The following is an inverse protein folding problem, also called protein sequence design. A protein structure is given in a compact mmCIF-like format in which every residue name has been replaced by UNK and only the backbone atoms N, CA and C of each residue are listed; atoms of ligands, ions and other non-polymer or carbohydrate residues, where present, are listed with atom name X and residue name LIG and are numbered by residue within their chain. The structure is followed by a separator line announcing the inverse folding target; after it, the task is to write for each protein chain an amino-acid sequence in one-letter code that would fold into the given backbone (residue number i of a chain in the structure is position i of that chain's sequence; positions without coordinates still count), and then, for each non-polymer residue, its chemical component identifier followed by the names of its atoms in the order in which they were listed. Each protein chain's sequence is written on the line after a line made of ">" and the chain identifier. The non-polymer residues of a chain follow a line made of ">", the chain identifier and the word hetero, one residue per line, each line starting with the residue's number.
data_IF_811979823583
#
_entry.id   IF_811979823583
#
_cell.length_a   1.000
_cell.length_b   1.000
_cell.length_c   1.000
_cell.angle_alpha   90.00
_cell.angle_beta   90.00
_cell.angle_gamma   90.00
#
_symmetry.space_group_name_H-M   'P 1'
#
loop_
_entity.id
_entity.type
_entity.pdbx_description
1 polymer ?
#
# COMPACT_ATOMS: atom_id res chain seq x y z
N UNK A 1 -4.62 -1.68 10.01
CA UNK A 1 -3.88 -0.10 9.78
C UNK A 1 -4.26 0.62 11.28
N UNK A 2 -3.68 1.03 11.83
CA UNK A 2 -4.07 1.89 12.98
C UNK A 2 -4.56 1.37 14.02
N UNK A 3 -4.26 0.46 14.58
CA UNK A 3 -4.25 -0.71 15.71
C UNK A 3 -5.30 -0.12 16.42
N UNK A 4 -5.20 -0.05 17.75
CA UNK A 4 -6.62 0.15 18.50
C UNK A 4 -7.18 1.75 18.00
N UNK A 5 -6.46 2.62 17.39
CA UNK A 5 -7.19 4.18 17.42
C UNK A 5 -8.52 3.74 16.72
N UNK A 6 -9.32 5.14 17.47
CA UNK A 6 -10.52 5.56 17.43
C UNK A 6 -10.93 5.96 15.56
N UNK A 7 -11.83 4.94 14.78
CA UNK A 7 -11.68 5.32 13.39
C UNK A 7 -12.17 6.71 13.63
N UNK A 8 -13.10 7.81 14.00
CA UNK A 8 -13.01 9.37 14.00
C UNK A 8 -11.34 9.88 13.78
N UNK A 9 -10.40 9.38 14.61
CA UNK A 9 -9.54 9.74 14.86
C UNK A 9 -8.44 10.03 13.36
N UNK A 10 -8.43 8.25 12.56
CA UNK A 10 -7.71 8.36 11.88
C UNK A 10 -8.22 8.78 10.63
N UNK A 11 -9.74 8.69 10.43
CA UNK A 11 -10.27 9.18 9.02
C UNK A 11 -10.06 10.79 8.39
N UNK A 12 -9.63 11.44 9.46
CA UNK A 12 -9.31 12.77 8.81
C UNK A 12 -7.55 12.87 8.50
N UNK A 13 -7.38 11.87 7.92
CA UNK A 13 -6.22 11.65 7.51
C UNK A 13 -6.12 10.86 6.00
N UNK A 14 -7.06 9.68 6.07
CA UNK A 14 -7.20 9.14 4.50
C UNK A 14 -8.68 8.57 5.10
N UNK A 15 -9.11 8.94 4.13
CA UNK A 15 -10.54 8.82 3.95
C UNK A 15 -10.81 6.81 3.38
N UNK A 16 -11.14 6.43 4.44
CA UNK A 16 -11.59 4.82 3.70
C UNK A 16 -13.26 4.78 2.89
N UNK A 17 -12.99 3.73 1.93
CA UNK A 17 -14.16 3.51 1.69
C UNK A 17 -14.96 2.79 2.20
N UNK A 18 -16.47 2.22 1.54
CA UNK A 18 -17.26 1.93 2.02
C UNK A 18 -16.93 0.60 2.53
N UNK A 19 -16.03 -0.48 2.33
CA UNK A 19 -15.55 -1.28 2.98
C UNK A 19 -14.65 -1.31 3.62
N UNK A 20 -14.61 0.37 4.53
CA UNK A 20 -13.46 0.01 5.57
C UNK A 20 -12.18 0.36 5.50
N UNK A 21 -11.50 0.14 3.82
CA UNK A 21 -10.38 -0.33 3.71
C UNK A 21 -9.80 1.28 2.95
N UNK A 22 -8.18 1.45 3.14
CA UNK A 22 -7.85 2.74 3.16
C UNK A 22 -6.99 1.75 1.95
N UNK A 23 -6.44 4.18 0.88
CA UNK A 23 -5.95 3.21 -0.71
C UNK A 23 -4.06 3.06 0.58
N UNK A 24 -3.37 2.00 0.25
CA UNK A 24 -2.13 1.75 0.42
C UNK A 24 -1.27 1.64 -0.80
N UNK A 25 0.05 2.61 -0.96
CA UNK A 25 0.41 1.61 -2.36
C UNK A 25 1.63 0.97 -2.07
N UNK A 26 2.31 -0.10 -2.86
CA UNK A 26 3.20 -0.83 -2.62
C UNK A 26 4.28 -0.50 -3.71
N UNK A 27 4.84 1.07 -3.33
CA UNK A 27 5.96 1.23 -4.78
C UNK A 27 7.06 0.81 -4.04
N UNK A 28 7.63 0.17 -5.17
CA UNK A 28 9.20 0.57 -4.79
C UNK A 28 9.93 1.84 -4.77
N UNK A 29 11.26 1.51 -4.34
CA UNK A 29 12.00 2.90 -4.20
C UNK A 29 13.26 2.15 -4.70
N UNK A 30 14.14 2.61 -5.72
CA UNK A 30 15.07 2.58 -6.20
C UNK A 30 16.22 3.94 -5.99
N UNK A 31 17.11 3.45 -5.48
CA UNK A 31 18.47 4.16 -5.36
C UNK A 31 19.36 3.90 -6.14
N UNK A 32 20.31 4.85 -6.64
CA UNK A 32 21.23 4.98 -7.55
C UNK A 32 22.62 5.72 -6.97
N UNK A 33 23.36 5.13 -6.54
CA UNK A 33 24.23 5.11 -5.31
C UNK A 33 26.00 4.82 -6.22
N UNK A 34 27.02 5.44 -6.23
CA UNK A 34 28.21 5.12 -6.95
C UNK A 34 28.31 4.22 -7.77
N UNK A 35 27.18 4.00 -8.86
CA UNK A 35 27.28 3.01 -10.11
C UNK A 35 26.40 2.00 -9.82
N UNK A 36 26.11 1.88 -8.60
CA UNK A 36 24.96 1.07 -7.84
C UNK A 36 23.47 1.10 -8.28
N UNK A 37 23.13 0.35 -8.66
CA UNK A 37 21.35 0.07 -8.00
C UNK A 37 20.79 -0.30 -7.09
N UNK A 38 19.82 -0.07 -6.23
CA UNK A 38 19.33 -0.78 -5.55
C UNK A 38 18.28 -0.43 -5.11
N UNK A 39 17.54 -2.04 -5.57
CA UNK A 39 16.03 -1.83 -5.69
C UNK A 39 15.24 -2.18 -3.97
N UNK A 40 13.97 -1.27 -3.33
CA UNK A 40 13.68 -1.63 -2.16
C UNK A 40 12.16 -1.57 -2.78
N UNK A 41 11.82 -3.02 -2.10
CA UNK A 41 10.50 -3.89 -2.08
C UNK A 41 10.64 -3.91 -3.73
N UNK A 42 9.98 -5.07 -4.15
CA UNK A 42 8.73 -4.73 -5.66
C UNK A 42 7.49 -5.16 -6.01
N UNK A 43 7.21 -4.46 -5.06
CA UNK A 43 5.47 -4.20 -4.92
C UNK A 43 4.69 -5.53 -4.58
N UNK A 44 3.39 -5.91 -5.30
CA UNK A 44 2.69 -7.13 -5.26
C UNK A 44 2.62 -8.00 -6.32
N UNK A 45 3.60 -7.28 -7.35
CA UNK A 45 3.30 -7.79 -8.60
C UNK A 45 2.14 -7.75 -9.32
N UNK A 46 2.37 -8.51 -10.53
CA UNK A 46 1.42 -8.03 -11.49
C UNK A 46 0.37 -9.16 -11.99
N UNK A 47 0.57 -10.64 -10.80
CA UNK A 47 -1.03 -11.63 -11.32
C UNK A 47 -1.67 -11.66 -10.00
N UNK A 48 -2.50 -11.20 -9.42
CA UNK A 48 -3.19 -11.32 -8.95
C UNK A 48 -4.33 -11.99 -9.60
N UNK A 49 -5.05 -13.19 -9.33
CA UNK A 49 -6.17 -13.91 -9.59
C UNK A 49 -7.09 -12.60 -9.14
N UNK A 50 -8.34 -12.54 -9.82
CA UNK A 50 -9.74 -11.47 -9.72
C UNK A 50 -9.79 -11.12 -8.31
N UNK A 51 -10.36 -11.78 -7.69
CA UNK A 51 -10.52 -12.24 -6.23
C UNK A 51 -9.94 -11.39 -5.44
N UNK A 52 -8.41 -11.25 -5.38
CA UNK A 52 -7.07 -10.82 -4.75
C UNK A 52 -6.91 -9.37 -5.22
N UNK A 53 -6.79 -9.56 -6.22
CA UNK A 53 -6.74 -8.01 -6.98
C UNK A 53 -8.02 -6.95 -6.35
N UNK A 54 -9.20 -7.32 -6.44
CA UNK A 54 -10.44 -6.88 -5.99
C UNK A 54 -10.08 -6.06 -4.33
N UNK A 55 -9.45 -7.67 -3.79
CA UNK A 55 -9.37 -6.81 -2.17
C UNK A 55 -8.04 -6.19 -1.70
N UNK A 56 -7.23 -6.14 -2.68
CA UNK A 56 -5.82 -5.62 -2.16
C UNK A 56 -5.40 -5.19 -3.56
N UNK A 57 -6.03 -4.31 -5.10
CA UNK A 57 -5.43 -3.67 -5.19
C UNK A 57 -6.92 -2.91 -6.68
#
# INVERSE_FOLDING_TARGET
>A
MFGNAPKPMWEAWIKPDAQNRIPLACRCLVVRDHGRTILFETGIGAFFDPQLRERYG
#
